data_IF_077591158344
#
_entry.id   IF_077591158344
#
_cell.length_a   1.000
_cell.length_b   1.000
_cell.length_c   1.000
_cell.angle_alpha   90.00
_cell.angle_beta   90.00
_cell.angle_gamma   90.00
#
_symmetry.space_group_name_H-M   'P 1'
#
loop_
_entity.id
_entity.type
_entity.pdbx_description
1 polymer ?
#
# COMPACT_ATOMS: atom_id res chain seq x y z
N UNK A 1 -29.26 49.56 -3.57
CA UNK A 1 -27.67 49.34 -3.48
C UNK A 1 -27.23 48.10 -2.87
N UNK A 2 -26.10 47.55 -3.92
CA UNK A 2 -25.42 46.20 -3.50
C UNK A 2 -24.38 46.94 -3.22
N UNK A 3 -23.33 46.47 -2.19
CA UNK A 3 -22.46 45.24 -3.19
C UNK A 3 -21.98 44.13 -2.13
N UNK A 4 -21.94 43.01 -3.33
CA UNK A 4 -21.25 41.99 -2.92
C UNK A 4 -20.88 41.47 -1.83
N UNK A 5 -21.59 40.32 -1.59
CA UNK A 5 -21.99 38.81 -2.13
C UNK A 5 -20.55 38.25 -3.29
N UNK A 6 -19.65 38.19 -2.25
CA UNK A 6 -18.54 36.94 -2.75
C UNK A 6 -17.67 36.61 -0.91
N UNK A 7 -18.35 36.01 -0.43
CA UNK A 7 -17.81 34.83 0.19
C UNK A 7 -17.29 33.76 -0.73
N UNK A 8 -16.19 33.92 -1.10
CA UNK A 8 -15.64 32.80 -2.34
C UNK A 8 -15.44 31.36 -1.41
N UNK A 9 -16.73 30.60 -1.39
CA UNK A 9 -16.63 29.50 -0.99
C UNK A 9 -15.83 28.31 -1.57
N UNK A 10 -14.58 28.00 -1.45
CA UNK A 10 -13.76 27.11 -1.52
C UNK A 10 -13.65 26.21 -1.25
N UNK A 11 -14.94 25.52 -2.00
CA UNK A 11 -15.14 24.20 -1.77
C UNK A 11 -13.59 23.44 -2.53
N UNK A 12 -12.54 23.43 -2.14
CA UNK A 12 -11.93 22.30 -2.87
C UNK A 12 -12.97 21.17 -3.01
N UNK A 13 -13.86 20.47 -3.38
CA UNK A 13 -13.80 19.31 -3.74
C UNK A 13 -12.42 18.83 -4.54
N UNK A 14 -11.76 18.48 -2.91
CA UNK A 14 -10.51 17.01 -3.17
C UNK A 14 -11.43 15.83 -3.99
N UNK A 15 -11.80 15.65 -5.30
CA UNK A 15 -12.17 14.41 -5.44
C UNK A 15 -10.82 13.61 -5.85
N UNK A 16 -10.69 13.14 -4.80
CA UNK A 16 -9.93 12.20 -4.46
C UNK A 16 -9.93 11.19 -5.71
N UNK A 17 -9.69 11.25 -7.09
CA UNK A 17 -9.24 10.14 -7.92
C UNK A 17 -8.20 8.99 -7.60
N UNK A 18 -9.13 8.28 -7.27
CA UNK A 18 -8.27 6.71 -6.68
C UNK A 18 -8.06 6.04 -8.27
N UNK A 19 -6.63 6.77 -8.76
CA UNK A 19 -6.04 5.97 -10.30
C UNK A 19 -6.35 4.68 -9.62
N UNK A 20 -7.85 4.39 -11.12
CA UNK A 20 -7.63 2.67 -11.02
C UNK A 20 -6.70 2.11 -11.52
N UNK A 21 -6.02 1.04 -10.66
CA UNK A 21 -5.01 -0.09 -11.04
C UNK A 21 -5.17 -0.48 -12.43
N UNK A 22 -3.75 -0.14 -13.58
CA UNK A 22 -3.49 -0.30 -14.51
C UNK A 22 -2.30 -1.36 -14.58
N UNK A 23 -2.05 -2.43 -15.87
CA UNK A 23 -0.82 -2.92 -16.39
C UNK A 23 0.39 -1.98 -15.93
N UNK A 24 0.48 -0.58 -16.27
CA UNK A 24 1.64 0.15 -16.76
C UNK A 24 1.73 0.78 -14.66
N UNK A 25 0.75 0.54 -14.03
CA UNK A 25 1.14 0.66 -12.70
C UNK A 25 1.78 0.29 -11.83
N UNK A 26 1.59 -1.22 -11.92
CA UNK A 26 2.08 -2.59 -11.13
C UNK A 26 3.55 -2.46 -10.78
N UNK A 27 4.26 -1.87 -11.66
CA UNK A 27 5.44 -1.12 -11.50
C UNK A 27 5.71 -0.36 -10.18
N UNK A 28 5.08 0.39 -9.77
CA UNK A 28 4.96 1.24 -8.40
C UNK A 28 4.81 0.42 -7.19
N UNK A 29 4.58 -0.75 -7.23
CA UNK A 29 4.52 -1.55 -5.85
C UNK A 29 5.76 -1.88 -5.60
N UNK A 30 6.98 -1.54 -6.38
CA UNK A 30 7.97 -1.48 -5.94
C UNK A 30 8.69 -0.87 -4.91
N UNK A 31 9.33 -1.49 -3.75
CA UNK A 31 10.07 -0.20 -2.24
C UNK A 31 9.03 -0.93 -1.04
N UNK A 32 9.45 0.04 -0.78
CA UNK A 32 8.79 -0.16 1.11
C UNK A 32 7.56 0.75 1.07
N UNK A 33 6.97 -0.06 1.65
CA UNK A 33 5.78 0.01 2.34
C UNK A 33 5.17 0.36 4.04
N UNK A 34 5.32 1.25 4.89
CA UNK A 34 4.77 1.15 5.74
C UNK A 34 3.11 1.01 5.85
N UNK A 35 2.36 0.28 7.25
CA UNK A 35 1.10 0.18 7.30
C UNK A 35 0.38 0.99 7.98
N UNK A 36 -0.69 1.70 7.40
CA UNK A 36 -1.07 2.99 8.55
C UNK A 36 -2.28 2.07 9.44
N UNK A 37 -3.68 1.48 8.77
CA UNK A 37 -4.36 0.86 9.18
C UNK A 37 -4.82 -0.54 8.65
N UNK A 38 -5.98 -1.13 9.34
CA UNK A 38 -6.61 -2.14 8.78
C UNK A 38 -7.94 -1.74 9.20
N UNK A 39 -8.51 -2.17 8.32
CA UNK A 39 -10.21 -1.65 8.06
C UNK A 39 -10.85 -2.54 7.97
N UNK A 40 -11.98 -2.89 8.79
CA UNK A 40 -12.95 -4.34 8.94
C UNK A 40 -13.92 -4.11 7.99
N UNK A 41 -14.65 -5.09 7.57
CA UNK A 41 -15.79 -5.01 6.70
C UNK A 41 -16.88 -4.24 7.58
N UNK A 42 -16.80 -4.06 8.49
CA UNK A 42 -17.79 -3.49 9.08
C UNK A 42 -17.82 -1.77 9.59
N UNK A 43 -16.34 -1.01 9.05
CA UNK A 43 -15.95 0.03 9.13
C UNK A 43 -15.11 0.34 10.22
N UNK A 44 -14.87 -0.37 11.37
CA UNK A 44 -13.85 -0.72 12.22
C UNK A 44 -12.19 -0.27 11.81
N UNK A 45 -11.61 0.28 12.06
CA UNK A 45 -10.23 0.69 11.88
C UNK A 45 -9.01 -0.15 13.16
N UNK A 46 -7.77 -0.41 12.61
CA UNK A 46 -7.42 -0.58 13.90
C UNK A 46 -5.95 0.02 13.22
N UNK A 47 -5.76 1.44 13.94
CA UNK A 47 -4.62 1.98 13.13
C UNK A 47 -3.20 1.61 13.69
N UNK A 48 -2.41 1.86 12.84
CA UNK A 48 -0.67 1.47 13.43
C UNK A 48 0.00 2.84 13.23
N UNK A 49 0.50 3.59 14.86
CA UNK A 49 0.66 4.59 14.35
C UNK A 49 2.64 4.72 14.91
N UNK A 50 3.12 3.19 14.83
CA UNK A 50 4.35 2.86 15.46
C UNK A 50 4.87 1.56 14.32
N UNK A 51 5.12 1.74 13.75
CA UNK A 51 5.67 0.51 13.04
C UNK A 51 7.19 -0.57 13.10
N UNK A 52 7.16 -1.06 14.04
CA UNK A 52 9.06 -1.84 13.82
C UNK A 52 9.16 -2.15 12.38
N UNK A 53 8.53 -2.46 11.55
CA UNK A 53 8.86 -3.00 10.28
C UNK A 53 8.32 -2.58 9.72
N UNK A 54 8.66 -2.88 8.09
CA UNK A 54 8.16 -2.32 7.12
C UNK A 54 8.18 -3.43 6.09
N UNK A 55 7.00 -3.78 4.55
CA UNK A 55 7.48 -4.62 3.76
C UNK A 55 7.97 -3.59 2.33
N UNK A 56 8.97 -4.58 2.09
CA UNK A 56 10.01 -4.35 1.11
C UNK A 56 9.24 -5.17 -0.26
N UNK A 57 8.67 -4.73 -1.20
CA UNK A 57 8.18 -5.18 -2.20
C UNK A 57 9.06 -5.65 -3.27
N UNK A 58 9.52 -6.48 -4.12
CA UNK A 58 10.03 -6.75 -5.59
C UNK A 58 9.34 -7.31 -6.56
N UNK A 59 8.99 -6.96 -7.43
CA UNK A 59 8.72 -7.71 -9.09
C UNK A 59 9.17 -6.75 -10.29
N UNK A 60 9.19 -8.08 -11.21
CA UNK A 60 10.04 -7.82 -12.28
C UNK A 60 8.74 -8.14 -13.21
N UNK A 61 7.79 -8.24 -13.25
CA UNK A 61 6.49 -8.56 -14.56
C UNK A 61 6.32 -10.26 -14.64
N UNK A 62 7.55 -11.16 -13.92
CA UNK A 62 7.05 -11.98 -13.67
C UNK A 62 7.31 -13.32 -12.72
N UNK A 63 8.15 -12.53 -11.53
CA UNK A 63 8.15 -13.32 -10.44
C UNK A 63 8.79 -11.52 -9.54
N UNK A 64 8.00 -11.83 -8.32
CA UNK A 64 8.46 -11.23 -7.18
C UNK A 64 8.61 -11.71 -5.71
N UNK A 65 9.47 -10.89 -4.26
CA UNK A 65 8.92 -11.35 -3.49
C UNK A 65 8.51 -10.18 -2.60
N UNK A 66 8.12 -10.71 -0.94
CA UNK A 66 7.95 -9.78 -0.14
C UNK A 66 8.78 -9.86 0.98
N UNK A 67 8.85 -9.21 1.70
CA UNK A 67 10.36 -9.53 2.97
C UNK A 67 9.83 -8.22 3.80
N UNK A 68 9.22 -8.31 5.44
CA UNK A 68 9.65 -7.44 6.34
C UNK A 68 11.01 -6.92 6.90
N UNK A 69 11.06 -6.09 6.41
CA UNK A 69 12.89 -5.56 6.95
C UNK A 69 12.23 -4.18 8.23
N UNK A 70 13.30 -4.14 9.04
CA UNK A 70 13.69 -3.60 9.88
C UNK A 70 14.56 -2.25 9.65
N UNK A 71 13.89 -1.01 9.80
CA UNK A 71 14.31 0.55 9.17
C UNK A 71 15.87 0.37 10.08
N UNK A 72 16.94 1.37 10.21
CA UNK A 72 17.80 1.31 11.10
C UNK A 72 18.01 3.21 10.93
N UNK A 73 19.00 3.58 12.17
CA UNK A 73 19.35 5.05 11.81
C UNK A 73 20.27 5.28 10.98
N UNK A 74 20.80 4.54 10.84
CA UNK A 74 21.98 4.25 9.46
C UNK A 74 21.23 4.38 7.95
N UNK A 75 20.28 4.19 7.89
CA UNK A 75 19.55 4.29 6.10
C UNK A 75 19.89 2.54 5.66
N UNK A 76 20.30 1.60 7.00
CA UNK A 76 20.10 0.35 6.39
C UNK A 76 18.88 -0.35 6.98
N UNK A 77 18.62 -1.46 6.58
CA UNK A 77 17.26 -2.28 6.99
C UNK A 77 17.96 -3.36 7.59
N UNK A 78 17.25 -3.94 8.54
CA UNK A 78 17.59 -5.72 9.06
C UNK A 78 16.74 -6.53 8.45
N UNK A 79 16.72 -7.99 8.22
CA UNK A 79 16.10 -8.41 7.63
C UNK A 79 16.58 -9.75 7.81
N UNK A 80 16.20 -11.20 8.26
CA UNK A 80 16.39 -12.51 8.21
C UNK A 80 16.12 -13.01 6.66
N UNK A 81 16.35 -14.17 6.78
CA UNK A 81 16.11 -14.93 5.34
C UNK A 81 14.74 -15.33 4.87
N UNK A 82 13.98 -15.08 5.79
CA UNK A 82 12.66 -15.22 5.58
C UNK A 82 11.51 -13.94 4.40
N UNK A 83 11.12 -14.52 3.61
CA UNK A 83 10.37 -14.17 2.47
C UNK A 83 9.19 -14.79 2.00
N UNK A 84 8.18 -13.97 1.31
CA UNK A 84 7.08 -14.57 0.81
C UNK A 84 7.14 -14.58 -0.98
N UNK A 85 7.09 -15.79 -1.58
CA UNK A 85 7.28 -15.36 -3.15
C UNK A 85 5.97 -14.77 -3.71
N UNK A 86 5.95 -13.54 -4.32
CA UNK A 86 4.69 -13.63 -4.68
C UNK A 86 4.61 -13.46 -6.32
N UNK A 87 3.34 -13.75 -7.04
CA UNK A 87 3.18 -13.58 -8.17
C UNK A 87 1.73 -12.24 -8.39
N UNK A 88 1.83 -11.51 -9.50
CA UNK A 88 0.56 -10.61 -9.58
C UNK A 88 -0.10 -10.88 -10.98
N UNK A 89 -1.22 -11.05 -10.95
CA UNK A 89 -2.25 -11.52 -11.80
C UNK A 89 -3.13 -10.35 -11.75
N UNK A 90 -3.48 -10.59 -13.16
CA UNK A 90 -4.83 -9.59 -13.76
C UNK A 90 -6.00 -10.62 -14.01
N UNK A 91 -6.94 -10.37 -13.38
CA UNK A 91 -8.29 -11.24 -13.98
C UNK A 91 -9.46 -10.25 -13.97
N UNK A 92 -9.75 -9.75 -15.28
CA UNK A 92 -10.84 -8.78 -15.52
C UNK A 92 -10.72 -7.32 -15.06
N UNK A 93 -9.28 -6.89 -15.28
CA UNK A 93 -9.48 -5.41 -14.75
C UNK A 93 -8.88 -5.45 -12.59
N UNK A 94 -9.06 -6.67 -12.25
CA UNK A 94 -8.72 -6.89 -11.06
C UNK A 94 -7.67 -7.47 -10.86
N UNK A 95 -6.50 -6.60 -10.29
CA UNK A 95 -4.58 -7.16 -10.01
C UNK A 95 -4.94 -7.80 -8.62
N UNK A 96 -4.38 -9.05 -8.41
CA UNK A 96 -4.26 -9.73 -7.16
C UNK A 96 -2.71 -10.11 -7.40
N UNK A 97 -1.89 -9.95 -6.11
CA UNK A 97 -1.11 -10.40 -5.53
C UNK A 97 -1.58 -12.04 -5.04
N UNK A 98 -0.83 -12.72 -5.68
CA UNK A 98 -0.78 -14.45 -5.09
C UNK A 98 0.53 -14.56 -4.02
N UNK A 99 0.50 -14.65 -2.93
CA UNK A 99 1.64 -15.02 -2.17
C UNK A 99 2.04 -16.21 -2.15
N UNK A 100 3.41 -16.94 -1.81
CA UNK A 100 3.36 -18.21 -1.34
C UNK A 100 4.40 -18.10 -0.45
N UNK A 101 4.68 -19.12 0.65
CA UNK A 101 5.61 -19.32 1.77
C UNK A 101 5.54 -21.16 1.49
N UNK A 102 6.89 -21.74 2.34
CA UNK A 102 6.41 -23.13 2.30
C UNK A 102 5.88 -23.71 3.57
N UNK A 103 4.70 -22.84 3.80
CA UNK A 103 3.76 -23.09 4.38
C UNK A 103 1.95 -22.88 4.50
N UNK A 104 2.61 -21.61 3.82
CA UNK A 104 0.72 -20.98 3.29
C UNK A 104 0.98 -20.80 1.99
N UNK A 105 -0.56 -20.24 1.23
CA UNK A 105 -0.55 -19.48 0.40
C UNK A 105 -1.99 -18.55 0.37
N UNK A 106 -1.83 -17.36 0.08
CA UNK A 106 -3.03 -16.08 0.45
C UNK A 106 -3.22 -15.65 -0.78
N UNK A 107 -3.84 -14.90 -1.01
CA UNK A 107 -3.93 -13.91 -1.97
C UNK A 107 -4.60 -12.65 -1.56
N UNK A 108 -4.32 -11.35 -2.05
CA UNK A 108 -4.88 -10.33 -1.94
C UNK A 108 -5.22 -9.31 -3.26
N UNK A 109 -6.31 -8.57 -3.39
CA UNK A 109 -6.60 -7.75 -4.40
C UNK A 109 -6.01 -6.18 -4.28
N UNK A 110 -5.18 -5.69 -5.27
CA UNK A 110 -5.02 -4.39 -5.61
C UNK A 110 -5.93 -3.15 -5.25
N UNK A 111 -6.57 -2.63 -4.97
CA UNK A 111 -7.74 -2.31 -4.33
C UNK A 111 -6.90 -0.42 -4.84
N UNK A 112 -5.79 -0.17 -4.83
CA UNK A 112 -5.40 1.12 -5.19
C UNK A 112 -4.11 1.26 -4.83
N UNK A 113 -3.09 1.32 -6.25
CA UNK A 113 -1.84 1.75 -6.65
C UNK A 113 -1.42 3.05 -7.06
N UNK A 114 -0.59 3.60 -6.02
CA UNK A 114 0.45 4.83 -6.85
C UNK A 114 1.58 4.66 -5.88
N UNK A 115 2.44 6.51 -6.66
CA UNK A 115 3.41 6.80 -5.70
C UNK A 115 4.00 6.30 -4.24
N UNK A 116 2.60 6.68 -3.54
CA UNK A 116 2.87 7.10 -2.03
C UNK A 116 1.63 5.97 -1.62
N UNK A 117 0.57 5.40 -2.50
CA UNK A 117 -0.55 4.60 -1.54
C UNK A 117 -0.73 3.85 -2.28
N UNK A 118 -0.48 2.20 -1.28
CA UNK A 118 -0.77 1.15 -1.64
C UNK A 118 -2.14 0.56 -0.63
N UNK A 119 -3.02 0.23 -1.33
CA UNK A 119 -3.93 -0.74 -0.38
C UNK A 119 -4.71 -2.06 -1.04
N UNK A 120 -4.54 -3.01 0.01
CA UNK A 120 -4.89 -4.26 -0.40
C UNK A 120 -5.80 -5.03 0.44
N UNK A 121 -6.67 -6.04 -0.24
CA UNK A 121 -8.10 -6.32 0.42
C UNK A 121 -7.64 -8.02 0.30
N UNK A 122 -8.12 -8.65 1.76
CA UNK A 122 -7.80 -9.71 1.21
C UNK A 122 -9.58 -10.67 1.15
N UNK A 123 -9.21 -12.07 1.20
CA UNK A 123 -10.63 -12.89 0.61
C UNK A 123 -11.98 -12.43 1.72
N UNK A 124 -11.47 -12.00 3.17
CA UNK A 124 -12.34 -11.45 3.99
C UNK A 124 -12.94 -10.19 4.36
N UNK A 125 -12.51 -9.37 3.21
CA UNK A 125 -12.65 -8.26 3.26
C UNK A 125 -11.99 -7.14 4.02
N UNK A 126 -10.92 -7.47 4.62
CA UNK A 126 -10.03 -6.89 5.15
C UNK A 126 -9.57 -5.57 4.10
N UNK A 127 -9.13 -4.40 4.58
CA UNK A 127 -8.05 -3.38 3.55
C UNK A 127 -6.94 -3.07 4.38
N UNK A 128 -5.84 -3.14 4.00
CA UNK A 128 -4.35 -2.78 4.61
C UNK A 128 -4.13 -1.43 3.78
N UNK A 129 -4.18 -0.08 4.64
CA UNK A 129 -3.89 1.22 4.07
C UNK A 129 -2.59 0.81 4.26
N UNK A 130 -1.74 1.13 3.10
CA UNK A 130 0.08 1.58 3.23
C UNK A 130 0.28 3.01 2.91
N UNK A 131 1.12 3.71 3.55
CA UNK A 131 2.37 4.36 2.26
C UNK A 131 3.36 4.29 2.61
N UNK A 132 4.17 4.87 1.33
CA UNK A 132 5.06 4.65 1.44
C UNK A 132 6.15 5.29 2.09
N UNK A 133 6.61 4.40 2.79
CA UNK A 133 7.78 4.68 3.21
C UNK A 133 9.07 5.24 3.49
N UNK A 134 9.07 6.45 4.32
CA UNK A 134 10.10 7.58 4.36
C UNK A 134 11.40 7.21 5.59
N UNK A 135 12.75 6.70 5.59
CA UNK A 135 13.57 7.29 6.43
C UNK A 135 13.14 8.10 7.36
N UNK A 136 13.07 7.44 8.77
CA UNK A 136 13.37 9.26 9.87
C UNK A 136 14.60 9.60 10.07
N UNK A 137 15.04 10.55 9.44
CA UNK A 137 16.43 11.10 9.34
C UNK A 137 16.52 11.90 10.82
N UNK A 138 17.47 12.08 11.52
CA UNK A 138 17.74 12.45 12.70
C UNK A 138 18.82 13.14 12.62
N UNK A 139 18.97 14.63 12.13
CA UNK A 139 20.04 15.31 11.45
C UNK A 139 19.88 16.17 12.50
#
# INVERSE_FOLDING_TARGET
MKPLFYSLLFLIVLISCQEKVSPDSISKINGYWEIQKVQLPDGQEKEYSINETVDYIEWNDEKGFRKKVKPQFDGKFLTNDEFETIQIKDSSDIFQIHYKTDFDQWSEEIVSLSDSILVLKNKQNLEYHYKRFKPISIQ
#
